data_IF_362962946168
#
_entry.id   IF_362962946168
#
_cell.length_a   1.000
_cell.length_b   1.000
_cell.length_c   1.000
_cell.angle_alpha   90.00
_cell.angle_beta   90.00
_cell.angle_gamma   90.00
#
_symmetry.space_group_name_H-M   'P 1'
#
loop_
_entity.id
_entity.type
_entity.pdbx_description
1 polymer ?
#
# COMPACT_ATOMS: atom_id res chain seq x y z
N UNK A 1 -12.86 3.81 4.97
CA UNK A 1 -12.95 5.37 4.40
C UNK A 1 -14.23 5.56 4.05
N UNK A 2 -14.83 5.11 2.96
CA UNK A 2 -16.37 5.27 2.31
C UNK A 2 -17.20 5.97 3.41
N UNK A 3 -17.29 5.21 4.35
CA UNK A 3 -18.20 5.12 5.48
C UNK A 3 -18.25 6.27 6.13
N UNK A 4 -17.09 6.86 6.45
CA UNK A 4 -16.70 8.11 7.22
C UNK A 4 -16.69 9.19 6.00
N UNK A 5 -16.67 8.83 4.71
CA UNK A 5 -17.13 10.17 3.88
C UNK A 5 -18.75 10.28 3.82
N UNK A 6 -20.09 9.07 3.94
CA UNK A 6 -21.32 9.46 4.18
C UNK A 6 -21.52 10.03 5.07
N UNK A 7 -20.83 9.91 6.32
CA UNK A 7 -21.50 10.66 7.72
C UNK A 7 -20.72 12.08 7.76
N UNK A 8 -19.39 12.21 7.48
CA UNK A 8 -19.08 13.52 6.75
C UNK A 8 -19.79 14.22 5.97
N UNK A 9 -20.26 13.80 4.80
CA UNK A 9 -21.27 14.83 4.46
C UNK A 9 -22.32 14.93 4.48
N UNK A 10 -23.28 13.94 5.62
CA UNK A 10 -24.40 14.25 6.41
C UNK A 10 -24.22 15.35 7.56
N UNK A 11 -22.79 15.19 8.33
CA UNK A 11 -22.98 16.16 9.39
C UNK A 11 -22.27 17.14 8.90
N UNK A 12 -21.86 17.68 7.23
CA UNK A 12 -21.01 18.93 7.25
C UNK A 12 -22.14 19.81 5.97
N UNK A 13 -23.46 18.97 5.90
CA UNK A 13 -24.46 19.57 5.20
C UNK A 13 -25.22 19.97 6.17
N UNK A 14 -25.73 19.15 7.81
CA UNK A 14 -26.45 19.79 8.59
C UNK A 14 -25.46 21.34 9.38
N UNK A 15 -24.23 21.23 9.35
CA UNK A 15 -23.36 22.12 10.35
C UNK A 15 -22.74 23.62 9.39
N UNK A 16 -22.74 23.20 8.34
CA UNK A 16 -21.51 23.87 7.60
C UNK A 16 -22.29 24.09 6.40
N UNK A 17 -23.65 23.69 5.70
CA UNK A 17 -23.89 24.08 4.96
C UNK A 17 -23.43 23.41 3.23
N UNK A 18 -24.30 23.55 2.10
CA UNK A 18 -23.72 23.11 1.33
C UNK A 18 -22.24 23.92 0.04
N UNK A 19 -21.97 24.98 0.47
CA UNK A 19 -21.01 25.28 -0.06
C UNK A 19 -19.62 25.28 0.47
N UNK A 20 -19.81 24.72 1.95
CA UNK A 20 -18.46 24.47 2.63
C UNK A 20 -18.46 22.77 2.47
N UNK A 21 -19.33 22.25 2.32
CA UNK A 21 -19.05 20.71 2.68
C UNK A 21 -18.83 20.73 1.07
N UNK A 22 -18.85 21.09 0.40
CA UNK A 22 -18.46 21.08 -1.05
C UNK A 22 -16.85 21.44 -1.46
N UNK A 23 -16.54 21.95 -0.53
CA UNK A 23 -14.92 22.03 -0.35
C UNK A 23 -14.44 20.87 0.53
N UNK A 24 -14.98 20.59 1.70
CA UNK A 24 -14.43 19.16 2.42
C UNK A 24 -14.43 18.12 1.81
N UNK A 25 -15.52 17.76 0.81
CA UNK A 25 -15.43 17.04 -0.08
C UNK A 25 -14.12 16.82 -0.97
N UNK A 26 -14.00 18.23 -1.75
CA UNK A 26 -12.78 18.37 -2.45
C UNK A 26 -11.81 18.08 -1.86
N UNK A 27 -11.23 18.48 -0.71
CA UNK A 27 -10.41 17.73 0.33
C UNK A 27 -9.96 16.43 0.04
N UNK A 28 -11.43 15.67 1.09
CA UNK A 28 -11.15 14.13 0.78
C UNK A 28 -10.95 13.31 -0.56
N UNK A 29 -11.48 14.08 -1.72
CA UNK A 29 -11.09 13.24 -3.05
C UNK A 29 -9.32 13.68 -3.31
N UNK A 30 -8.52 14.77 -3.04
CA UNK A 30 -7.50 14.83 -3.46
C UNK A 30 -6.57 14.08 -2.45
N UNK A 31 -7.17 14.08 -1.27
CA UNK A 31 -6.24 13.12 -0.07
C UNK A 31 -6.55 11.70 -0.95
N UNK A 32 -7.70 11.26 -1.37
CA UNK A 32 -8.02 9.80 -1.59
C UNK A 32 -6.99 9.51 -3.04
N UNK A 33 -6.98 10.58 -3.94
CA UNK A 33 -6.57 10.53 -5.43
C UNK A 33 -4.52 10.02 -5.00
N UNK A 34 -4.69 11.14 -4.07
CA UNK A 34 -2.85 10.92 -3.72
C UNK A 34 -2.53 9.76 -3.10
N UNK A 35 -3.28 9.53 -2.00
CA UNK A 35 -2.62 7.88 -1.41
C UNK A 35 -2.89 6.85 -2.60
N UNK A 36 -4.05 6.98 -3.27
CA UNK A 36 -4.34 5.82 -4.39
C UNK A 36 -3.20 5.81 -5.65
N UNK A 37 -2.58 6.95 -5.83
CA UNK A 37 -1.47 7.28 -6.62
C UNK A 37 -0.06 6.65 -5.78
N UNK A 38 0.02 6.84 -4.67
CA UNK A 38 0.96 5.95 -3.71
C UNK A 38 1.04 4.59 -3.72
N UNK A 39 -0.04 4.08 -3.75
CA UNK A 39 -0.45 2.84 -3.45
C UNK A 39 -0.32 1.96 -4.73
N UNK A 40 -0.75 2.73 -5.94
CA UNK A 40 -0.53 1.99 -7.09
C UNK A 40 1.58 2.19 -7.68
N UNK A 41 2.22 3.30 -7.51
CA UNK A 41 3.15 3.17 -7.38
C UNK A 41 4.10 2.40 -6.80
N UNK A 42 3.32 1.73 -5.40
CA UNK A 42 4.23 0.79 -4.45
C UNK A 42 3.76 -0.27 -5.10
N UNK A 43 2.93 -0.74 -6.12
CA UNK A 43 2.44 -2.07 -6.38
C UNK A 43 3.15 -2.33 -7.71
N UNK A 44 3.23 -1.48 -8.49
CA UNK A 44 4.07 -1.14 -9.43
C UNK A 44 5.16 -1.54 -9.72
N UNK A 45 5.92 -0.67 -8.90
CA UNK A 45 7.87 -0.59 -8.53
C UNK A 45 7.89 -2.07 -7.83
N UNK A 46 7.25 -2.66 -7.07
CA UNK A 46 7.18 -3.63 -6.59
C UNK A 46 7.56 -5.17 -7.55
N UNK A 47 6.33 -5.04 -8.56
CA UNK A 47 6.21 -5.74 -9.60
C UNK A 47 7.93 -5.89 -10.29
N UNK A 48 7.83 -4.44 -11.04
CA UNK A 48 8.95 -4.10 -11.89
C UNK A 48 10.63 -4.98 -11.35
N UNK A 49 10.60 -4.58 -9.71
CA UNK A 49 11.68 -4.70 -9.14
C UNK A 49 11.82 -6.38 -9.13
N UNK A 50 10.59 -6.94 -8.28
CA UNK A 50 10.67 -8.36 -8.37
C UNK A 50 10.54 -9.60 -9.64
N UNK A 51 10.37 -9.04 -10.92
CA UNK A 51 9.97 -9.26 -12.01
C UNK A 51 8.26 -10.31 -12.38
N UNK A 52 7.61 -9.41 -11.66
CA UNK A 52 6.47 -10.27 -11.25
C UNK A 52 5.30 -9.31 -12.03
N UNK A 53 4.12 -10.29 -12.49
CA UNK A 53 3.06 -9.15 -12.94
C UNK A 53 2.02 -9.13 -11.66
N UNK A 54 0.97 -7.74 -11.65
CA UNK A 54 0.45 -7.66 -10.40
C UNK A 54 -0.43 -8.63 -10.27
N UNK A 55 -1.11 -9.55 -11.37
CA UNK A 55 -1.56 -10.85 -11.51
C UNK A 55 -1.30 -12.16 -10.57
N UNK A 56 0.05 -11.81 -10.66
CA UNK A 56 1.45 -13.18 -10.17
C UNK A 56 1.22 -12.70 -8.62
N UNK A 57 1.22 -11.29 -8.35
CA UNK A 57 1.30 -11.17 -7.00
C UNK A 57 -0.43 -11.49 -6.34
N UNK A 58 -0.87 -11.40 -6.64
CA UNK A 58 -2.36 -11.21 -6.30
C UNK A 58 -2.54 -12.78 -5.74
N UNK A 59 -2.69 -13.41 -7.37
CA UNK A 59 -2.87 -14.80 -7.67
C UNK A 59 -2.32 -16.00 -8.13
N UNK A 60 -0.98 -15.83 -8.21
CA UNK A 60 0.26 -16.33 -8.65
C UNK A 60 0.35 -17.76 -7.56
N UNK A 61 1.32 -18.40 -8.19
CA UNK A 61 1.62 -19.75 -7.43
C UNK A 61 2.59 -19.80 -6.15
N UNK A 62 1.95 -20.43 -5.11
CA UNK A 62 3.05 -20.19 -4.18
C UNK A 62 4.51 -20.92 -4.02
N UNK A 63 5.16 -21.12 -5.62
CA UNK A 63 6.32 -21.84 -5.77
C UNK A 63 7.27 -20.86 -6.28
N UNK A 64 6.59 -19.51 -6.44
CA UNK A 64 7.75 -18.52 -6.99
C UNK A 64 8.33 -17.84 -5.60
N UNK A 65 9.80 -17.81 -5.77
CA UNK A 65 10.08 -17.27 -4.45
C UNK A 65 9.96 -15.94 -4.55
N UNK A 66 9.86 -15.15 -5.61
CA UNK A 66 10.25 -13.65 -6.25
C UNK A 66 8.90 -13.63 -5.41
N UNK A 67 7.69 -13.99 -5.81
CA UNK A 67 6.26 -13.97 -5.19
C UNK A 67 5.91 -13.63 -3.89
N UNK A 68 6.52 -14.24 -2.91
CA UNK A 68 6.47 -14.31 -1.92
C UNK A 68 7.46 -12.97 -0.99
N UNK A 69 8.65 -12.64 -1.77
CA UNK A 69 9.09 -11.41 -1.02
C UNK A 69 8.43 -10.40 -1.59
N UNK A 70 8.03 -10.08 -2.52
CA UNK A 70 7.42 -8.77 -3.70
C UNK A 70 5.73 -9.20 -2.96
N UNK A 71 5.24 -9.83 -2.27
CA UNK A 71 3.70 -9.99 -1.19
C UNK A 71 4.87 -8.83 0.13
N UNK A 72 5.47 -9.98 1.07
CA UNK A 72 5.89 -8.77 1.94
C UNK A 72 6.34 -7.82 1.71
N UNK A 73 6.91 -6.98 0.88
CA UNK A 73 7.19 -5.74 0.62
C UNK A 73 6.29 -5.17 0.42
N UNK A 74 5.34 -5.45 -0.67
CA UNK A 74 4.29 -4.96 -0.72
C UNK A 74 3.48 -4.53 0.29
N UNK A 75 3.20 -5.20 1.32
CA UNK A 75 2.74 -5.19 2.37
C UNK A 75 3.01 -4.27 3.39
N UNK A 76 4.38 -4.65 3.60
CA UNK A 76 5.61 -3.73 4.20
C UNK A 76 4.80 -2.21 4.25
N UNK A 77 5.55 -1.86 2.95
CA UNK A 77 5.42 -0.42 2.04
C UNK A 77 4.24 0.37 2.17
N UNK A 78 2.73 -0.66 2.00
CA UNK A 78 1.36 0.10 1.79
C UNK A 78 0.99 0.25 3.32
N UNK A 79 1.33 -0.46 4.63
CA UNK A 79 1.58 -0.15 5.78
C UNK A 79 2.39 1.29 5.86
N UNK A 80 3.47 1.28 6.02
CA UNK A 80 4.25 2.38 6.10
C UNK A 80 4.39 3.35 5.49
N UNK A 81 4.28 3.54 4.34
CA UNK A 81 3.93 4.40 3.11
C UNK A 81 2.65 5.02 3.12
N UNK A 82 1.88 4.32 3.16
CA UNK A 82 -0.04 4.54 2.94
C UNK A 82 -0.59 4.85 4.24
N UNK A 83 0.32 3.91 5.75
CA UNK A 83 -0.49 4.12 6.56
C UNK A 83 -2.17 2.84 6.74
N UNK A 84 -2.47 2.23 5.82
CA UNK A 84 -3.19 1.53 5.33
C UNK A 84 -3.20 0.39 6.82
N UNK A 85 -4.22 -0.36 7.15
CA UNK A 85 -4.46 -1.32 7.98
C UNK A 85 -4.35 -2.39 7.56
N UNK A 86 -4.10 -3.45 8.09
CA UNK A 86 -3.93 -5.08 7.97
C UNK A 86 -4.59 -5.82 7.11
N UNK A 87 -6.17 -5.00 7.71
CA UNK A 87 -7.47 -5.32 7.06
C UNK A 87 -7.39 -5.04 5.63
N UNK A 88 -7.39 -3.77 5.27
CA UNK A 88 -7.19 -2.87 3.91
C UNK A 88 -5.98 -3.72 3.06
N UNK A 89 -4.70 -3.84 3.80
CA UNK A 89 -3.89 -4.52 2.88
C UNK A 89 -4.41 -6.04 2.35
N UNK A 90 -4.94 -6.68 2.76
CA UNK A 90 -5.11 -7.83 2.60
C UNK A 90 -6.04 -7.81 1.35
N UNK A 91 -7.25 -6.87 1.48
CA UNK A 91 -8.39 -6.55 0.65
C UNK A 91 -7.41 -6.41 -0.81
N UNK A 92 -6.41 -5.44 -0.56
CA UNK A 92 -5.68 -5.27 -1.56
C UNK A 92 -4.92 -5.93 -2.68
N UNK A 93 -4.42 -6.99 -1.23
CA UNK A 93 -3.07 -7.69 -2.17
C UNK A 93 -3.98 -9.36 -2.38
N UNK A 94 -5.23 -9.59 -1.86
CA UNK A 94 -5.93 -10.72 -2.02
C UNK A 94 -5.63 -11.95 -0.90
N UNK A 95 -5.28 -11.27 -0.02
CA UNK A 95 -4.62 -12.06 0.66
C UNK A 95 -5.87 -12.21 2.28
N UNK A 96 -5.23 -13.27 3.59
CA UNK A 96 -5.98 -13.02 4.62
C UNK A 96 -5.03 -12.40 5.35
N UNK A 97 -5.95 -11.59 6.21
CA UNK A 97 -5.53 -10.64 7.19
C UNK A 97 -4.20 -10.97 8.11
N UNK A 98 -4.34 -12.52 8.69
CA UNK A 98 -3.54 -13.26 9.47
C UNK A 98 -2.01 -12.95 8.98
N UNK A 99 -1.98 -13.82 7.98
CA UNK A 99 -1.00 -13.75 6.21
C UNK A 99 -0.48 -12.60 6.51
N UNK A 100 -0.64 -10.83 6.12
CA UNK A 100 -0.50 -9.99 6.08
C UNK A 100 0.50 -9.72 7.16
N UNK A 101 -0.58 -9.83 8.52
CA UNK A 101 0.40 -9.56 9.57
C UNK A 101 1.89 -10.08 9.77
N UNK A 102 1.83 -11.58 9.14
CA UNK A 102 2.86 -12.27 9.27
C UNK A 102 3.85 -11.71 8.43
N UNK A 103 3.86 -11.37 7.25
CA UNK A 103 4.68 -10.70 6.10
C UNK A 103 4.86 -9.37 6.60
N UNK A 104 4.68 -8.05 7.58
CA UNK A 104 4.96 -7.43 7.77
C UNK A 104 6.24 -7.43 9.14
N UNK A 105 5.59 -8.53 10.32
CA UNK A 105 6.48 -8.68 10.67
C UNK A 105 8.02 -9.23 10.63
N UNK A 106 7.44 -10.21 9.33
CA UNK A 106 9.10 -10.41 8.73
C UNK A 106 9.66 -10.12 7.61
N UNK A 107 9.22 -9.09 7.32
CA UNK A 107 9.68 -7.70 6.63
C UNK A 107 10.35 -6.64 6.94
N UNK A 108 9.71 -6.50 8.62
CA UNK A 108 10.39 -5.32 9.06
C UNK A 108 11.21 -5.64 9.95
N UNK A 109 11.97 -7.05 10.32
CA UNK A 109 13.11 -7.67 10.67
C UNK A 109 14.27 -8.19 10.17
N UNK A 110 14.37 -7.76 8.85
CA UNK A 110 15.04 -8.12 8.20
C UNK A 110 16.61 -7.61 8.48
N UNK A 111 17.46 -8.79 8.27
CA UNK A 111 18.62 -7.83 9.24
C UNK A 111 20.14 -8.24 7.83
N UNK A 112 20.65 -6.54 8.04
CA UNK A 112 20.86 -6.24 7.05
C UNK A 112 22.72 -7.23 6.78
N UNK A 113 22.92 -7.97 7.82
CA UNK A 113 24.10 -8.50 8.02
C UNK A 113 24.08 -9.80 7.07
N UNK A 114 22.99 -10.55 6.83
CA UNK A 114 22.27 -11.26 6.00
C UNK A 114 22.31 -10.93 4.72
N UNK A 115 22.82 -12.11 3.85
CA UNK A 115 23.26 -11.27 2.25
C UNK A 115 21.86 -11.56 1.30
N UNK A 116 21.14 -12.29 1.89
CA UNK A 116 19.87 -12.52 1.47
C UNK A 116 19.03 -11.87 1.45
N UNK A 117 18.72 -11.58 2.92
CA UNK A 117 17.35 -10.22 3.29
C UNK A 117 18.61 -8.64 2.85
N UNK A 118 19.72 -8.40 2.90
CA UNK A 118 20.41 -7.42 2.28
C UNK A 118 20.20 -6.85 1.16
N UNK A 119 19.83 -8.08 0.23
CA UNK A 119 19.19 -7.85 -1.15
C UNK A 119 17.58 -7.67 -1.18
N UNK A 120 17.28 -7.97 -0.04
CA UNK A 120 15.74 -7.58 0.06
C UNK A 120 15.72 -5.93 0.49
N UNK A 121 16.18 -5.65 1.53
CA UNK A 121 16.06 -4.47 2.34
C UNK A 121 16.92 -3.29 0.65
N UNK A 122 17.92 -3.73 -0.19
CA UNK A 122 18.67 -3.13 -0.99
C UNK A 122 17.14 -2.46 -2.18
N UNK A 123 16.25 -3.66 -2.62
CA UNK A 123 15.44 -3.74 -3.24
C UNK A 123 13.89 -2.85 -2.59
N UNK A 124 13.77 -2.81 -1.32
CA UNK A 124 13.10 -2.11 -0.90
C UNK A 124 13.48 -0.36 -0.87
N UNK A 125 14.74 -0.05 -0.42
CA UNK A 125 15.45 1.21 -0.84
C UNK A 125 15.05 1.46 -2.35
N UNK A 126 14.69 0.74 -3.09
CA UNK A 126 14.87 1.30 -4.69
C UNK A 126 13.84 1.47 -5.06
N UNK A 127 12.89 1.05 -4.49
CA UNK A 127 11.63 0.53 -4.37
C UNK A 127 10.57 1.91 -3.71
N UNK A 128 11.10 2.20 -2.64
CA UNK A 128 10.47 3.65 -1.93
C UNK A 128 11.16 4.99 -3.09
N UNK A 129 12.59 5.19 -3.36
CA UNK A 129 12.86 5.74 -4.26
C UNK A 129 12.14 5.89 -5.46
N UNK A 130 11.69 5.01 -5.99
CA UNK A 130 10.76 5.06 -7.62
C UNK A 130 9.64 5.83 -6.75
N UNK A 131 9.19 5.08 -5.91
CA UNK A 131 7.55 5.90 -5.16
C UNK A 131 7.61 7.17 -5.23
N UNK A 132 8.63 7.91 -4.55
CA UNK A 132 8.86 9.19 -4.15
C UNK A 132 9.21 10.21 -5.33
N UNK A 133 10.06 9.15 -6.87
CA UNK A 133 9.91 10.27 -7.81
C UNK A 133 8.75 10.38 -8.62
N UNK A 134 7.67 8.85 -8.63
CA UNK A 134 6.45 9.06 -9.29
C UNK A 134 5.59 9.33 -8.97
N UNK A 135 5.65 10.11 -7.34
CA UNK A 135 4.32 11.13 -6.91
C UNK A 135 4.66 12.46 -6.80
N UNK A 136 5.86 12.97 -7.00
CA UNK A 136 6.78 13.83 -6.70
C UNK A 136 6.97 14.76 -8.05
#
# INVERSE_FOLDING_TARGET
MSINLVETLLYSIEKLGIKKTIKVLQVYQEEDDEVERIKQAIINSTCVRFNISEKTLKKGRKNIPERTDAIGVSALLLNDMCKFSQKRIALILEKETTNINKYIKRYSKLDSNNKLDKKIIDKIEVIKNDVLNSCM
#
